data_IF_072656566992
#
_entry.id   IF_072656566992
#
_cell.length_a   1.000
_cell.length_b   1.000
_cell.length_c   1.000
_cell.angle_alpha   90.00
_cell.angle_beta   90.00
_cell.angle_gamma   90.00
#
_symmetry.space_group_name_H-M   'P 1'
#
loop_
_entity.id
_entity.type
_entity.pdbx_description
1 polymer ?
#
# COMPACT_ATOMS: atom_id res chain seq x y z
N UNK A 1 16.65 0.14 11.96
CA UNK A 1 17.59 0.29 11.54
C UNK A 1 17.69 0.20 9.63
N UNK A 2 18.21 0.99 9.74
CA UNK A 2 18.66 1.41 7.87
C UNK A 2 19.59 -0.23 7.30
N UNK A 3 19.20 -0.80 6.83
CA UNK A 3 20.27 -1.73 6.68
C UNK A 3 21.15 -0.98 4.80
N UNK A 4 21.79 -0.24 5.41
CA UNK A 4 22.28 0.16 4.28
C UNK A 4 23.29 -0.98 3.41
N UNK A 5 22.57 -1.29 2.50
CA UNK A 5 22.87 -2.71 1.47
C UNK A 5 24.67 -2.03 1.18
N UNK A 6 25.41 -3.10 1.37
CA UNK A 6 27.04 -2.84 1.10
C UNK A 6 27.20 -3.14 -0.42
N UNK A 7 28.38 -2.51 -1.03
CA UNK A 7 28.98 -2.80 -2.33
C UNK A 7 28.37 -4.50 -2.73
N UNK A 8 28.27 -5.08 -2.00
CA UNK A 8 28.19 -6.60 -2.30
C UNK A 8 26.72 -7.56 -1.72
N UNK A 9 25.77 -6.79 -0.92
CA UNK A 9 24.53 -6.78 -0.83
C UNK A 9 23.92 -7.04 -2.24
N UNK A 10 23.92 -6.29 -3.27
CA UNK A 10 23.01 -6.49 -4.29
C UNK A 10 23.41 -7.61 -5.39
N UNK A 11 23.94 -8.81 -5.27
CA UNK A 11 24.56 -9.30 -6.01
C UNK A 11 22.79 -10.09 -6.53
N UNK A 12 23.00 -10.25 -8.14
CA UNK A 12 21.86 -10.42 -8.13
C UNK A 12 21.53 -12.67 -7.57
N UNK A 13 20.52 -13.30 -7.82
CA UNK A 13 20.33 -14.40 -7.22
C UNK A 13 21.14 -15.45 -8.66
N UNK A 14 21.50 -16.27 -8.24
CA UNK A 14 22.37 -17.16 -8.62
C UNK A 14 21.28 -18.34 -9.66
N UNK A 15 19.96 -17.82 -9.14
CA UNK A 15 18.51 -18.61 -10.35
C UNK A 15 17.71 -17.36 -10.53
N UNK A 16 16.79 -17.18 -11.58
CA UNK A 16 15.49 -16.33 -11.29
C UNK A 16 14.73 -16.79 -10.50
N UNK A 17 13.70 -15.87 -10.03
CA UNK A 17 12.55 -15.87 -9.14
C UNK A 17 11.77 -16.84 -9.96
N UNK A 18 11.51 -17.44 -8.82
CA UNK A 18 9.95 -18.14 -9.26
C UNK A 18 9.03 -16.93 -9.23
N UNK A 19 7.73 -17.28 -9.76
CA UNK A 19 6.60 -16.24 -9.87
C UNK A 19 6.27 -15.81 -8.72
N UNK A 20 5.43 -16.82 -7.84
CA UNK A 20 5.56 -16.63 -6.33
C UNK A 20 6.90 -15.55 -5.85
N UNK A 21 8.01 -15.96 -5.85
CA UNK A 21 8.68 -14.50 -5.43
C UNK A 21 8.98 -13.62 -5.91
N UNK A 22 8.69 -13.48 -6.93
CA UNK A 22 8.63 -12.42 -8.13
C UNK A 22 7.59 -11.47 -7.44
N UNK A 23 6.09 -12.11 -6.85
CA UNK A 23 4.97 -11.40 -6.65
C UNK A 23 5.51 -10.73 -5.08
N UNK A 24 6.02 -11.80 -4.49
CA UNK A 24 6.61 -11.48 -3.11
C UNK A 24 7.26 -9.82 -2.98
N UNK A 25 8.19 -9.91 -3.80
CA UNK A 25 9.05 -8.65 -4.47
C UNK A 25 8.25 -7.84 -4.19
N UNK A 26 7.87 -7.71 -5.19
CA UNK A 26 6.87 -6.49 -5.82
C UNK A 26 5.90 -6.00 -4.76
N UNK A 27 5.50 -7.01 -3.78
CA UNK A 27 4.65 -6.64 -2.40
C UNK A 27 5.45 -5.79 -1.30
N UNK A 28 7.11 -5.86 -1.95
CA UNK A 28 7.75 -5.58 -0.69
C UNK A 28 7.95 -4.38 -1.29
N UNK A 29 8.76 -4.33 -2.69
CA UNK A 29 8.49 -2.72 -3.52
C UNK A 29 7.84 -1.73 -2.98
N UNK A 30 5.98 -2.38 -2.90
CA UNK A 30 5.36 -1.33 -2.62
C UNK A 30 5.09 -0.59 -1.00
N UNK A 31 5.71 -1.86 -0.05
CA UNK A 31 5.68 -1.35 1.42
C UNK A 31 7.05 -0.69 1.01
N UNK A 32 8.13 -0.61 0.46
CA UNK A 32 9.37 0.08 0.68
C UNK A 32 9.01 1.84 0.42
N UNK A 33 7.98 1.83 -0.78
CA UNK A 33 7.89 3.40 -1.31
C UNK A 33 6.57 4.10 0.35
N UNK A 34 5.67 3.10 0.87
CA UNK A 34 4.89 3.83 1.95
C UNK A 34 6.12 4.32 2.61
N UNK A 35 7.01 2.83 3.41
CA UNK A 35 8.23 3.67 4.28
C UNK A 35 8.95 4.87 3.84
N UNK A 36 9.41 4.99 2.53
CA UNK A 36 10.15 5.91 1.98
C UNK A 36 9.42 7.75 1.80
N UNK A 37 8.11 7.32 1.74
CA UNK A 37 6.73 8.61 1.93
C UNK A 37 6.88 9.09 3.31
N UNK A 38 6.63 7.97 4.32
CA UNK A 38 6.79 8.01 6.08
C UNK A 38 8.13 9.04 6.12
N UNK A 39 8.81 8.24 6.02
CA UNK A 39 10.77 8.54 6.27
C UNK A 39 11.19 10.47 5.79
N UNK A 40 10.89 10.51 4.54
CA UNK A 40 10.84 11.63 4.36
C UNK A 40 9.87 12.82 4.58
N UNK A 41 8.87 12.62 4.35
CA UNK A 41 7.70 13.32 5.07
C UNK A 41 8.27 13.78 6.76
N UNK A 42 7.85 12.89 7.77
CA UNK A 42 8.37 13.32 8.98
C UNK A 42 9.71 13.88 9.05
N UNK A 43 10.84 14.09 7.72
CA UNK A 43 11.97 14.45 8.26
C UNK A 43 11.45 15.75 7.83
N UNK A 44 10.82 16.61 6.98
CA UNK A 44 10.60 17.52 6.43
C UNK A 44 9.74 18.28 7.18
N UNK A 45 8.56 17.69 8.42
CA UNK A 45 8.41 18.05 9.36
C UNK A 45 9.02 18.48 10.41
N UNK A 46 10.13 18.05 10.80
CA UNK A 46 10.88 18.11 11.90
C UNK A 46 12.09 19.32 11.58
N UNK A 47 12.55 19.74 10.41
CA UNK A 47 13.03 20.92 10.06
C UNK A 47 13.14 22.07 9.53
N UNK A 48 13.63 23.33 9.62
CA UNK A 48 13.85 24.51 8.88
C UNK A 48 14.13 24.95 7.93
N UNK A 49 15.19 23.96 7.33
CA UNK A 49 15.78 24.47 6.05
C UNK A 49 14.89 24.57 5.01
N UNK A 50 14.55 25.54 4.11
CA UNK A 50 13.55 25.75 3.45
C UNK A 50 13.35 24.80 1.95
N UNK A 51 14.68 24.76 1.41
CA UNK A 51 15.21 23.74 0.07
C UNK A 51 15.16 21.95 0.48
N UNK A 52 15.82 22.39 1.40
CA UNK A 52 15.24 20.35 2.16
C UNK A 52 14.13 20.24 2.28
N UNK A 53 12.93 20.54 2.90
CA UNK A 53 11.57 20.45 3.01
C UNK A 53 10.87 20.31 1.45
N UNK A 54 11.64 21.41 0.77
CA UNK A 54 10.67 21.42 -0.71
C UNK A 54 11.10 20.18 -1.53
N UNK A 55 12.50 19.97 -1.80
CA UNK A 55 12.54 18.89 -2.25
C UNK A 55 12.08 17.30 -1.25
N UNK A 56 12.38 17.09 -0.42
CA UNK A 56 11.87 16.38 0.53
C UNK A 56 10.25 15.60 0.49
N UNK A 57 9.43 16.85 0.38
CA UNK A 57 7.90 16.39 -0.29
C UNK A 57 7.55 16.66 -1.58
N UNK A 58 8.75 16.88 -1.95
CA UNK A 58 8.57 17.06 -3.36
C UNK A 58 8.65 15.09 -4.14
N UNK A 59 9.84 15.00 -3.63
CA UNK A 59 10.17 12.95 -3.36
C UNK A 59 9.20 12.10 -2.82
N UNK A 60 8.98 12.74 -1.61
CA UNK A 60 7.46 12.03 -1.14
C UNK A 60 6.17 11.98 -1.93
N UNK A 61 6.02 12.58 -2.79
CA UNK A 61 5.10 12.83 -3.73
C UNK A 61 5.20 12.23 -4.62
N UNK A 62 6.78 11.80 -5.44
CA UNK A 62 6.92 10.49 -7.00
C UNK A 62 6.59 9.67 -6.21
N UNK A 63 7.24 9.10 -4.51
CA UNK A 63 6.77 8.02 -3.90
C UNK A 63 5.33 7.31 -4.36
N UNK A 64 4.79 8.19 -4.47
CA UNK A 64 3.28 8.22 -4.29
C UNK A 64 2.71 7.28 -5.65
N UNK A 65 3.36 7.66 -6.31
CA UNK A 65 3.11 7.25 -7.74
C UNK A 65 4.36 6.28 -7.92
N UNK A 66 4.92 5.43 -7.52
CA UNK A 66 5.77 4.36 -7.45
C UNK A 66 4.77 3.87 -7.12
N UNK A 67 4.33 4.19 -5.99
CA UNK A 67 3.78 3.10 -5.11
C UNK A 67 2.29 2.39 -6.00
N UNK A 68 1.97 3.26 -6.80
CA UNK A 68 1.05 2.66 -8.03
C UNK A 68 1.35 2.09 -8.83
N UNK A 69 1.98 2.46 -9.36
CA UNK A 69 2.78 1.72 -10.79
C UNK A 69 3.12 0.34 -10.41
N UNK A 70 4.01 0.08 -9.48
CA UNK A 70 4.02 -1.33 -8.14
C UNK A 70 2.59 -1.88 -8.10
N UNK A 71 1.97 -1.36 -7.31
CA UNK A 71 0.18 -1.82 -7.03
C UNK A 71 -0.55 -2.10 -8.97
N UNK A 72 -0.37 -1.56 -9.67
CA UNK A 72 -0.60 -1.93 -11.06
C UNK A 72 -0.12 -3.32 -12.22
N UNK A 73 1.77 -3.25 -11.18
CA UNK A 73 1.97 -4.23 -11.87
C UNK A 73 1.71 -5.69 -11.18
N UNK A 74 1.82 -5.53 -9.51
CA UNK A 74 1.37 -6.34 -8.98
C UNK A 74 -0.49 -6.77 -9.14
N UNK A 75 -1.37 -6.01 -9.77
CA UNK A 75 -2.58 -6.62 -10.27
C UNK A 75 -2.84 -7.47 -11.66
N UNK A 76 -1.10 -7.37 -12.54
CA UNK A 76 -1.06 -7.92 -13.62
C UNK A 76 -0.63 -9.19 -13.24
N UNK A 77 0.39 -9.47 -12.02
CA UNK A 77 1.24 -10.45 -11.98
C UNK A 77 0.01 -11.44 -11.23
N UNK A 78 -0.86 -10.94 -9.94
CA UNK A 78 -1.59 -11.52 -8.98
C UNK A 78 -3.35 -10.81 -9.08
N UNK A 79 -3.51 -11.45 -10.40
CA UNK A 79 -4.90 -11.32 -10.88
C UNK A 79 -6.47 -11.46 -9.62
N UNK A 80 -5.76 -12.41 -9.15
CA UNK A 80 -6.56 -13.16 -8.06
C UNK A 80 -7.06 -11.96 -6.44
N UNK A 81 -6.01 -11.23 -6.65
CA UNK A 81 -5.72 -10.02 -5.42
C UNK A 81 -6.72 -8.79 -5.85
N UNK A 82 -7.00 -8.47 -7.06
CA UNK A 82 -8.23 -7.34 -7.35
C UNK A 82 -9.22 -7.62 -6.78
N UNK A 83 -10.45 -9.01 -6.60
CA UNK A 83 -11.30 -9.00 -5.95
C UNK A 83 -11.54 -8.85 -4.69
N UNK A 84 -9.97 -9.36 -3.64
CA UNK A 84 -9.75 -8.95 -2.42
C UNK A 84 -9.66 -7.04 -2.40
N UNK A 85 -8.67 -6.61 -3.45
CA UNK A 85 -8.75 -5.13 -3.33
C UNK A 85 -10.49 -4.46 -3.48
N UNK A 86 -10.76 -5.21 -3.81
CA UNK A 86 -12.46 -4.41 -4.30
C UNK A 86 -13.13 -5.01 -3.15
N UNK A 87 -13.34 -5.60 -2.46
CA UNK A 87 -14.40 -6.09 -1.31
C UNK A 87 -13.38 -5.26 0.18
N UNK A 88 -12.61 -5.10 0.26
CA UNK A 88 -11.83 -4.13 1.24
C UNK A 88 -12.23 -3.05 0.77
N UNK A 89 -12.17 -2.55 -0.41
CA UNK A 89 -12.62 -0.93 -0.85
C UNK A 89 -14.09 -0.83 0.04
N UNK A 90 -15.04 -1.58 -0.57
CA UNK A 90 -16.43 -1.51 -0.22
C UNK A 90 -16.58 -1.70 1.21
N UNK A 91 -16.12 -2.75 2.26
CA UNK A 91 -15.77 -2.30 3.04
C UNK A 91 -15.51 -0.83 3.99
N UNK A 92 -15.05 -0.10 3.68
CA UNK A 92 -14.59 0.76 4.47
C UNK A 92 -15.38 1.72 3.67
N UNK A 93 -16.28 1.91 2.44
CA UNK A 93 -17.33 2.64 2.05
C UNK A 93 -18.76 2.70 3.03
N UNK A 94 -18.45 1.43 3.29
CA UNK A 94 -20.15 0.66 4.17
C UNK A 94 -19.88 1.54 5.47
N UNK A 95 -18.37 1.47 5.98
CA UNK A 95 -18.51 2.09 7.15
C UNK A 95 -18.00 3.91 7.56
N UNK A 96 -18.02 4.55 5.85
CA UNK A 96 -18.06 5.98 5.39
C UNK A 96 -19.46 5.97 5.42
N UNK A 97 -20.16 5.22 4.78
CA UNK A 97 -22.00 5.75 4.74
C UNK A 97 -22.56 5.74 6.53
N UNK A 98 -21.57 4.55 7.23
CA UNK A 98 -22.08 4.32 8.84
C UNK A 98 -22.13 5.89 9.75
N UNK A 99 -20.79 6.38 9.02
CA UNK A 99 -20.15 7.45 10.29
C UNK A 99 -20.90 9.36 9.40
N UNK A 100 -21.28 9.06 7.76
CA UNK A 100 -21.19 10.23 7.58
C UNK A 100 -22.55 10.56 7.75
N UNK A 101 -23.18 12.14 8.71
CA UNK A 101 -24.91 11.88 9.04
C UNK A 101 -25.23 12.69 7.85
N UNK A 102 -26.27 11.91 7.08
CA UNK A 102 -26.84 12.20 6.00
C UNK A 102 -26.96 12.05 4.98
N UNK A 103 -27.00 10.80 4.23
CA UNK A 103 -27.39 9.86 3.13
C UNK A 103 -27.79 8.40 3.65
N UNK A 104 -29.27 8.81 4.01
CA UNK A 104 -29.80 7.77 3.93
C UNK A 104 -30.60 7.96 2.87
N UNK A 105 -30.25 7.17 1.88
CA UNK A 105 -30.98 6.81 0.67
C UNK A 105 -30.25 5.50 -0.36
N UNK A 106 -31.05 5.00 -0.33
CA UNK A 106 -30.97 3.78 -1.61
C UNK A 106 -29.30 3.04 -1.19
N UNK A 107 -29.07 2.02 -0.45
CA UNK A 107 -28.52 0.53 -0.69
C UNK A 107 -29.43 -0.49 -1.46
N UNK A 108 -28.83 -0.85 -1.90
CA UNK A 108 -29.28 -2.18 -2.66
C UNK A 108 -28.78 -3.62 -1.90
N UNK A 109 -29.44 -4.41 -1.44
CA UNK A 109 -29.50 -5.73 -0.54
C UNK A 109 -27.71 -6.15 -1.04
N UNK A 110 -26.85 -6.11 -1.25
CA UNK A 110 -25.54 -7.14 -1.41
C UNK A 110 -25.71 -8.34 -0.63
N UNK A 111 -26.26 -9.37 -1.03
CA UNK A 111 -26.36 -10.68 -0.30
C UNK A 111 -24.54 -11.54 -0.06
N UNK A 112 -24.15 -10.83 1.18
CA UNK A 112 -23.23 -11.35 1.95
C UNK A 112 -23.34 -13.13 2.29
N UNK A 113 -22.79 -13.71 1.08
CA UNK A 113 -22.38 -15.60 1.44
C UNK A 113 -21.37 -15.68 3.02
N UNK A 114 -21.40 -15.55 3.88
CA UNK A 114 -21.16 -15.85 5.07
C UNK A 114 -19.75 -14.84 5.65
N UNK A 115 -19.42 -14.76 7.12
CA UNK A 115 -18.36 -13.87 7.16
C UNK A 115 -16.70 -14.70 7.40
N UNK A 116 -16.29 -13.76 7.42
CA UNK A 116 -14.94 -13.60 8.14
C UNK A 116 -14.31 -12.14 8.00
N UNK A 117 -14.84 -10.85 8.97
CA UNK A 117 -14.23 -9.87 9.19
C UNK A 117 -13.33 -10.15 10.28
N UNK A 118 -12.60 -8.91 10.61
CA UNK A 118 -11.49 -8.61 11.18
C UNK A 118 -12.29 -8.57 13.18
N UNK A 119 -13.36 -9.23 13.34
CA UNK A 119 -13.51 -9.55 14.30
C UNK A 119 -13.63 -10.83 14.92
N UNK A 120 -12.68 -11.96 14.31
CA UNK A 120 -12.51 -13.35 14.76
C UNK A 120 -11.80 -13.26 15.87
N UNK A 121 -11.03 -12.36 16.21
CA UNK A 121 -9.88 -12.28 17.18
C UNK A 121 -10.01 -11.90 19.22
N UNK A 122 -11.06 -11.69 19.17
CA UNK A 122 -11.40 -11.41 20.27
C UNK A 122 -12.64 -12.74 20.84
N UNK A 123 -11.88 -13.70 21.99
CA UNK A 123 -12.41 -13.91 22.82
C UNK A 123 -11.38 -14.04 23.87
#
# INVERSE_FOLDING_TARGET
>A
MPEFATAFSGMNSDRKLTHSELVRAIRLMIADEYEAIQVYTQLAESIDHELAREVLLDIADEERVHAGEFLRLLQELAPDEVEFYAQGAAEVEAEIAKTSPGKKDTVAEVKSSGPITIGSLKE
#
